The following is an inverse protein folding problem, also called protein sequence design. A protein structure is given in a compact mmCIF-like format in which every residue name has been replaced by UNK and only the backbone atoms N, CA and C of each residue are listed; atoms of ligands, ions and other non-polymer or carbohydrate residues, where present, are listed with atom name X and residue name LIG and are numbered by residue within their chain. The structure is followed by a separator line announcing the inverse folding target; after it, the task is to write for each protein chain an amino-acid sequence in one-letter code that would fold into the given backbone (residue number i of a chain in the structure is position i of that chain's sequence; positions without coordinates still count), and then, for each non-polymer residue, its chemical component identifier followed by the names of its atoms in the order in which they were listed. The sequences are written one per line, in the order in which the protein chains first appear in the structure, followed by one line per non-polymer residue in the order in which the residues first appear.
data_IF_372146943030
#
_entry.id   IF_372146943030
#
_cell.length_a   1.000
_cell.length_b   1.000
_cell.length_c   1.000
_cell.angle_alpha   90.00
_cell.angle_beta   90.00
_cell.angle_gamma   90.00
#
_symmetry.space_group_name_H-M   'P 1'
#
loop_
_entity.id
_entity.type
_entity.pdbx_description
1 polymer ?
#
# COMPACT_ATOMS: atom_id res chain seq x y z
N UNK A 1 15.91 -1.90 10.57
CA UNK A 1 15.83 -2.59 9.14
C UNK A 1 16.24 -2.23 7.95
N UNK A 2 17.18 -2.41 7.39
CA UNK A 2 17.80 -2.26 6.06
C UNK A 2 16.96 -2.92 4.93
N UNK A 3 16.65 -1.96 3.67
CA UNK A 3 16.43 -1.99 2.89
C UNK A 3 16.30 -3.41 1.84
N UNK A 4 17.78 -3.91 2.28
CA UNK A 4 18.54 -5.56 1.79
C UNK A 4 17.39 -6.47 2.77
N UNK A 5 17.28 -6.30 4.35
CA UNK A 5 16.60 -7.21 5.04
C UNK A 5 15.14 -7.09 4.81
N UNK A 6 14.72 -6.22 4.40
CA UNK A 6 13.26 -5.90 3.56
C UNK A 6 12.36 -6.82 2.57
N UNK A 7 13.95 -6.64 1.94
CA UNK A 7 13.94 -7.43 0.41
C UNK A 7 13.70 -8.73 0.76
N UNK A 8 14.45 -9.27 1.57
CA UNK A 8 15.38 -10.80 2.03
C UNK A 8 13.42 -11.26 2.75
N UNK A 9 12.81 -10.17 3.72
CA UNK A 9 11.40 -11.03 4.16
C UNK A 9 10.87 -10.79 2.97
N UNK A 10 10.16 -10.32 2.08
CA UNK A 10 9.51 -10.16 0.72
C UNK A 10 9.50 -11.27 0.35
N UNK A 11 11.10 -11.88 -0.35
CA UNK A 11 11.30 -12.83 -0.67
C UNK A 11 10.41 -14.11 -0.51
N UNK A 12 10.04 -14.35 0.93
CA UNK A 12 9.33 -15.46 1.88
C UNK A 12 8.21 -16.03 1.05
N UNK A 13 7.32 -14.16 1.23
CA UNK A 13 5.92 -14.61 0.64
C UNK A 13 5.60 -15.42 -0.32
N UNK A 14 4.18 -15.75 -0.32
CA UNK A 14 3.85 -17.09 -0.57
C UNK A 14 3.39 -16.41 -2.71
N UNK A 15 3.70 -17.84 -3.78
CA UNK A 15 2.99 -17.29 -4.88
C UNK A 15 1.72 -17.34 -5.05
N UNK A 16 1.03 -16.50 -5.62
CA UNK A 16 -0.59 -16.64 -5.62
C UNK A 16 -1.00 -17.61 -7.02
N UNK A 17 -1.63 -18.29 -6.76
CA UNK A 17 -2.13 -18.99 -7.93
C UNK A 17 -3.36 -18.17 -8.67
N UNK A 18 -2.97 -18.83 -10.52
CA UNK A 18 -3.71 -17.94 -11.25
C UNK A 18 -5.40 -17.56 -11.33
N UNK A 19 -6.02 -18.65 -10.07
CA UNK A 19 -7.28 -18.71 -10.02
C UNK A 19 -7.90 -17.55 -9.22
N UNK A 20 -6.89 -17.05 -7.84
CA UNK A 20 -6.92 -16.08 -7.11
C UNK A 20 -6.56 -14.70 -7.62
N UNK A 21 -5.38 -14.93 -9.01
CA UNK A 21 -5.11 -13.72 -10.14
C UNK A 21 -6.14 -13.73 -10.45
N UNK A 22 -7.11 -14.13 -11.69
CA UNK A 22 -8.51 -14.24 -12.49
C UNK A 22 -9.57 -13.37 -11.36
N UNK A 23 -9.86 -13.80 -10.28
CA UNK A 23 -11.12 -13.12 -9.17
C UNK A 23 -10.68 -12.14 -9.05
N UNK A 24 -9.11 -11.55 -8.64
CA UNK A 24 -8.74 -10.38 -8.22
C UNK A 24 -8.75 -9.70 -9.33
N UNK A 25 -8.36 -9.89 -10.72
CA UNK A 25 -8.60 -8.80 -11.48
C UNK A 25 -9.89 -8.63 -12.24
N UNK A 26 -10.96 -10.05 -12.10
CA UNK A 26 -12.64 -9.26 -12.49
C UNK A 26 -13.19 -8.30 -11.20
N UNK A 27 -12.36 -8.57 -9.97
CA UNK A 27 -13.19 -7.93 -8.85
C UNK A 27 -12.21 -6.50 -8.33
N UNK A 28 -11.24 -6.43 -9.03
CA UNK A 28 -10.66 -5.07 -9.24
C UNK A 28 -11.04 -3.74 -8.82
N UNK A 29 -12.09 -3.41 -9.93
CA UNK A 29 -12.57 -1.96 -9.72
C UNK A 29 -13.64 -1.82 -8.47
N UNK A 30 -14.55 -3.31 -8.42
CA UNK A 30 -15.78 -3.16 -6.94
C UNK A 30 -14.36 -2.92 -5.74
N UNK A 31 -13.34 -3.91 -5.56
CA UNK A 31 -12.59 -3.24 -4.53
C UNK A 31 -12.03 -2.50 -4.08
N UNK A 32 -11.73 -1.28 -4.99
CA UNK A 32 -10.93 -0.14 -5.23
C UNK A 32 -12.23 0.23 -4.60
N UNK A 33 -13.94 0.70 -5.04
CA UNK A 33 -15.12 1.03 -5.04
C UNK A 33 -15.19 1.09 -3.72
N UNK A 34 -15.12 -0.19 -3.10
CA UNK A 34 -15.67 -0.41 -1.55
C UNK A 34 -14.70 0.18 -1.10
N UNK A 35 -13.34 0.42 -1.02
CA UNK A 35 -12.29 0.50 -0.73
C UNK A 35 -12.69 2.58 -0.26
N UNK A 36 -13.03 2.56 -1.01
CA UNK A 36 -13.10 4.62 -1.38
C UNK A 36 -14.62 4.92 -0.60
N UNK A 37 -15.49 4.11 -0.32
CA UNK A 37 -16.77 4.04 0.24
C UNK A 37 -16.31 4.13 1.82
N UNK A 38 -15.45 2.92 2.22
CA UNK A 38 -15.90 2.87 3.60
C UNK A 38 -14.72 3.89 3.99
N UNK A 39 -13.11 4.50 2.98
CA UNK A 39 -12.57 5.46 3.68
C UNK A 39 -12.92 6.44 3.71
N UNK A 40 -14.10 7.13 2.52
CA UNK A 40 -14.23 8.11 2.39
C UNK A 40 -15.12 8.48 3.72
N UNK A 41 -16.04 7.68 4.25
CA UNK A 41 -17.38 7.71 5.26
C UNK A 41 -16.81 7.76 6.79
N UNK A 42 -14.70 8.11 6.54
CA UNK A 42 -14.61 8.10 8.39
C UNK A 42 -14.47 9.72 8.40
N UNK A 43 -14.83 9.71 9.68
CA UNK A 43 -14.87 10.96 10.44
C UNK A 43 -13.68 11.82 10.62
N UNK A 44 -12.24 10.93 10.95
CA UNK A 44 -11.00 11.26 10.95
C UNK A 44 -10.45 11.86 9.33
N UNK A 45 -11.35 11.07 8.55
CA UNK A 45 -10.58 11.08 7.07
C UNK A 45 -9.76 12.82 6.65
N UNK A 46 -10.17 13.69 7.19
CA UNK A 46 -9.38 15.21 6.81
C UNK A 46 -7.98 15.09 7.70
N UNK A 47 -7.68 14.11 8.55
CA UNK A 47 -6.98 14.28 9.98
C UNK A 47 -5.71 13.38 9.69
N UNK A 48 -6.21 12.28 8.09
CA UNK A 48 -5.77 11.49 7.85
C UNK A 48 -4.52 11.80 6.63
N UNK A 49 -5.69 12.18 5.92
CA UNK A 49 -5.26 12.76 4.23
C UNK A 49 -4.50 14.21 4.25
N UNK A 50 -5.00 15.27 5.04
CA UNK A 50 -5.01 16.31 4.99
C UNK A 50 -6.09 17.12 4.03
N UNK A 51 -6.50 18.51 4.25
CA UNK A 51 -7.59 18.74 3.64
C UNK A 51 -7.09 18.99 2.20
N UNK A 52 -8.41 18.73 1.47
CA UNK A 52 -8.65 18.83 -0.57
C UNK A 52 -8.12 17.70 -0.51
N UNK A 53 -7.31 16.60 -0.02
CA UNK A 53 -6.95 15.44 -0.45
C UNK A 53 -7.92 14.39 -0.98
N UNK A 54 -8.90 14.30 -0.75
CA UNK A 54 -10.07 13.26 -0.90
C UNK A 54 -10.06 12.43 -1.99
N UNK A 55 -9.74 12.97 -3.20
CA UNK A 55 -9.79 12.95 -5.00
C UNK A 55 -8.13 12.05 -5.45
N UNK A 56 -7.62 12.68 -4.32
CA UNK A 56 -5.92 12.01 -4.11
C UNK A 56 -5.96 10.26 -3.43
N UNK A 57 -6.70 10.60 -2.45
CA UNK A 57 -6.76 9.03 -1.56
C UNK A 57 -7.30 8.56 -2.77
N UNK A 58 -8.97 8.39 -3.55
CA UNK A 58 -9.25 7.54 -3.92
C UNK A 58 -8.53 7.43 -5.58
N UNK A 59 -7.73 8.19 -6.06
CA UNK A 59 -6.99 7.93 -7.10
C UNK A 59 -5.47 6.21 -6.73
N UNK A 60 -5.11 6.66 -5.29
CA UNK A 60 -4.08 5.88 -4.81
C UNK A 60 -4.73 4.61 -4.43
N UNK A 61 -6.12 4.16 -3.64
CA UNK A 61 -6.86 2.97 -3.72
C UNK A 61 -6.94 2.28 -5.06
N UNK A 62 -7.38 3.39 -6.03
CA UNK A 62 -7.67 2.60 -7.50
C UNK A 62 -6.04 2.23 -8.10
N UNK A 63 -5.25 2.82 -7.98
CA UNK A 63 -3.66 2.75 -8.01
C UNK A 63 -3.37 1.17 -7.32
N UNK A 64 -3.43 0.77 -5.97
CA UNK A 64 -3.12 0.12 -5.06
C UNK A 64 -3.50 -1.13 -5.64
N UNK A 65 -4.87 -1.13 -5.75
CA UNK A 65 -5.84 -2.30 -6.59
C UNK A 65 -5.37 -2.56 -8.06
N UNK A 66 -4.85 -2.07 -8.69
CA UNK A 66 -4.29 -2.33 -10.12
C UNK A 66 -2.42 -2.48 -9.84
N UNK A 67 -2.08 -2.46 -8.95
CA UNK A 67 -0.88 -2.16 -8.66
C UNK A 67 -1.10 -4.25 -8.07
N UNK A 68 -1.82 -4.24 -7.02
CA UNK A 68 -1.72 -5.68 -6.36
C UNK A 68 -1.78 -6.64 -7.43
N UNK A 69 -2.87 -6.46 -8.45
CA UNK A 69 -2.96 -7.19 -9.47
C UNK A 69 -2.32 -7.73 -10.34
N UNK A 70 -1.54 -6.80 -11.15
CA UNK A 70 -0.25 -6.58 -11.72
C UNK A 70 0.64 -7.59 -10.75
N UNK A 71 1.27 -7.55 -9.43
CA UNK A 71 2.31 -8.15 -8.47
C UNK A 71 2.11 -9.62 -7.94
N UNK A 72 0.35 -9.62 -7.88
CA UNK A 72 -0.23 -10.99 -8.19
C UNK A 72 -0.02 -11.95 -8.88
N UNK A 73 -0.35 -11.54 -10.60
CA UNK A 73 0.36 -12.05 -12.03
C UNK A 73 1.88 -12.22 -11.82
N UNK A 74 2.64 -11.64 -11.73
CA UNK A 74 3.72 -11.71 -11.42
C UNK A 74 4.90 -10.81 -10.41
N UNK A 75 4.73 -11.79 -9.31
CA UNK A 75 5.24 -11.54 -7.98
C UNK A 75 6.74 -11.39 -8.03
N UNK A 76 7.32 -9.81 -7.41
CA UNK A 76 8.80 -9.42 -8.02
C UNK A 76 8.69 -8.70 -6.49
N UNK A 77 9.42 -8.98 -5.65
CA UNK A 77 9.90 -8.48 -4.29
C UNK A 77 10.23 -7.24 -4.11
N UNK A 78 11.28 -7.34 -5.24
CA UNK A 78 11.83 -5.36 -5.70
C UNK A 78 10.69 -4.63 -6.15
N UNK A 79 9.98 -5.04 -6.68
CA UNK A 79 8.91 -4.65 -7.35
C UNK A 79 8.06 -3.97 -6.22
N UNK A 80 7.40 -4.80 -5.20
CA UNK A 80 6.54 -4.30 -4.01
C UNK A 80 7.39 -3.45 -2.94
N UNK A 81 8.69 -3.90 -2.75
CA UNK A 81 9.48 -2.99 -1.68
C UNK A 81 9.70 -1.50 -1.99
N UNK A 82 10.31 -1.45 -3.61
CA UNK A 82 10.39 0.12 -4.03
C UNK A 82 8.90 1.11 -4.42
N UNK A 83 8.09 -0.09 -4.18
CA UNK A 83 6.60 0.90 -4.74
C UNK A 83 6.32 1.49 -4.07
N UNK A 84 6.24 0.28 -2.36
CA UNK A 84 6.00 1.01 -1.26
C UNK A 84 6.74 1.95 -0.58
N UNK A 85 8.30 2.14 -1.03
CA UNK A 85 8.78 3.17 -0.08
C UNK A 85 8.57 4.61 -0.94
N UNK A 86 8.47 4.15 -2.01
CA UNK A 86 7.80 5.62 -3.60
C UNK A 86 6.47 5.88 -2.91
N UNK A 87 5.60 5.27 -2.53
CA UNK A 87 4.32 5.68 -1.97
C UNK A 87 4.56 6.33 -0.61
N UNK A 88 5.09 5.98 0.47
CA UNK A 88 4.74 6.48 1.30
C UNK A 88 5.51 7.67 1.35
N UNK A 89 6.88 8.29 0.26
CA UNK A 89 7.40 9.23 0.39
C UNK A 89 6.43 10.20 -0.14
N UNK A 90 5.74 9.95 -1.24
CA UNK A 90 5.05 10.92 -2.62
C UNK A 90 3.77 11.34 -1.68
N UNK A 91 2.93 10.39 -1.12
CA UNK A 91 1.86 10.91 -0.41
C UNK A 91 1.60 11.59 1.00
N UNK A 92 2.98 11.53 1.69
CA UNK A 92 3.67 12.06 3.23
C UNK A 92 3.76 13.96 2.35
N UNK A 93 4.49 13.83 1.42
CA UNK A 93 4.77 15.19 0.71
C UNK A 93 3.61 16.20 0.10
N UNK A 94 2.42 15.56 0.45
CA UNK A 94 1.02 15.72 -0.07
C UNK A 94 0.36 15.93 1.48
N UNK A 95 0.49 15.54 2.58
CA UNK A 95 0.26 15.81 3.60
C UNK A 95 -0.79 14.45 4.20
N UNK A 96 -0.37 13.61 3.67
CA UNK A 96 -0.90 12.65 4.56
C UNK A 96 -0.20 12.17 5.74
N UNK A 97 -0.73 11.54 6.70
CA UNK A 97 -0.22 11.26 7.73
C UNK A 97 0.14 9.72 8.13
N UNK A 98 0.87 9.48 8.70
CA UNK A 98 1.66 8.25 9.25
C UNK A 98 0.29 7.12 9.72
N UNK A 99 -0.72 7.71 10.14
CA UNK A 99 -1.66 7.32 10.59
C UNK A 99 -2.85 6.28 9.64
N UNK A 100 -2.75 7.25 8.62
CA UNK A 100 -3.43 6.61 7.29
C UNK A 100 -3.01 5.00 6.41
N UNK A 101 -1.22 4.70 6.64
CA UNK A 101 -1.11 3.80 6.17
C UNK A 101 -1.64 2.74 6.54
N UNK A 102 -1.84 2.27 8.60
CA UNK A 102 -3.13 1.29 8.83
C UNK A 102 -4.00 1.38 8.50
N UNK A 103 -4.76 2.60 8.83
CA UNK A 103 -5.91 2.92 8.41
C UNK A 103 -6.10 2.30 7.19
N UNK A 104 -5.95 2.73 6.15
CA UNK A 104 -6.05 1.77 5.25
C UNK A 104 -5.56 0.33 4.63
N UNK A 105 -4.85 -0.12 5.17
CA UNK A 105 -4.40 -1.57 4.96
C UNK A 105 -5.63 -1.98 5.56
N UNK A 106 -5.83 -1.92 6.80
CA UNK A 106 -6.84 -2.87 7.76
C UNK A 106 -8.06 -3.12 7.01
N UNK A 107 -8.52 -1.24 6.07
CA UNK A 107 -9.34 -1.49 5.68
C UNK A 107 -9.52 -2.73 4.12
N UNK A 108 -8.45 -2.15 4.01
CA UNK A 108 -8.12 -3.24 2.43
C UNK A 108 -8.36 -4.82 2.78
N UNK A 109 -7.74 -5.53 4.46
CA UNK A 109 -7.98 -7.03 4.58
C UNK A 109 -9.57 -6.83 4.90
N UNK A 110 -10.37 -5.91 5.45
CA UNK A 110 -11.63 -6.16 5.31
C UNK A 110 -12.67 -6.00 4.10
N UNK A 111 -12.17 -4.79 3.10
CA UNK A 111 -12.62 -5.52 1.65
C UNK A 111 -12.18 -6.43 1.32
N UNK A 112 -11.38 -6.88 1.44
CA UNK A 112 -10.88 -8.61 0.51
C UNK A 112 -11.35 -9.70 0.94
N UNK A 113 -11.46 -9.81 2.16
CA UNK A 113 -12.20 -10.89 3.03
C UNK A 113 -14.13 -10.60 2.65
N UNK A 114 -14.25 -9.56 2.31
CA UNK A 114 -15.63 -9.46 2.06
C UNK A 114 -16.21 -10.14 0.63
N UNK A 115 -15.46 -9.20 -0.31
CA UNK A 115 -15.60 -9.52 -1.64
C UNK A 115 -14.96 -10.32 -2.42
N UNK A 116 -14.00 -11.06 -2.14
CA UNK A 116 -13.16 -12.31 -2.25
C UNK A 116 -13.67 -13.59 -2.26
N UNK A 117 -12.98 -14.54 -2.76
CA UNK A 117 -13.76 -15.71 -2.43
C UNK A 117 -12.30 -16.68 -1.03
N UNK A 118 -12.74 -16.95 -0.21
CA UNK A 118 -12.07 -17.48 0.83
C UNK A 118 -11.01 -18.01 0.49
N UNK A 119 -11.04 -18.83 -0.11
CA UNK A 119 -9.51 -18.60 -0.84
C UNK A 119 -8.83 -17.99 -1.21
N UNK A 120 -9.13 -17.21 -2.05
CA UNK A 120 -8.13 -16.27 -3.24
C UNK A 120 -8.20 -15.08 -1.77
N UNK A 121 -8.69 -14.86 -0.82
CA UNK A 121 -8.38 -14.16 0.06
C UNK A 121 -7.16 -14.66 1.15
N UNK A 122 -7.35 -16.25 1.76
CA UNK A 122 -6.49 -17.03 2.23
C UNK A 122 -5.01 -16.64 1.26
N UNK A 123 -5.03 -16.79 0.31
CA UNK A 123 -3.55 -16.94 -0.53
C UNK A 123 -2.90 -15.43 -0.36
N UNK A 124 -4.10 -14.20 -0.86
CA UNK A 124 -3.72 -12.69 -0.72
C UNK A 124 -3.22 -12.01 1.14
N UNK A 125 -3.93 -12.80 1.73
CA UNK A 125 -3.53 -11.72 2.90
C UNK A 125 -2.00 -12.19 3.62
N UNK A 126 -1.55 -12.85 3.62
CA UNK A 126 -0.26 -12.87 3.62
C UNK A 126 0.37 -11.68 2.95
N UNK A 127 0.19 -11.21 2.19
CA UNK A 127 1.07 -10.10 1.52
C UNK A 127 0.62 -8.50 1.95
N UNK A 128 -0.81 -8.69 2.55
CA UNK A 128 -0.95 -7.34 3.42
C UNK A 128 -0.59 -7.39 4.62
N UNK A 129 -0.68 -8.61 5.76
CA UNK A 129 -0.19 -8.95 6.88
C UNK A 129 1.40 -8.51 6.87
N UNK A 130 1.99 -8.68 5.93
CA UNK A 130 3.32 -8.37 5.24
C UNK A 130 3.53 -7.11 5.77
N UNK A 131 3.17 -6.20 4.44
CA UNK A 131 3.11 -4.96 4.53
C UNK A 131 2.49 -3.90 6.01
N UNK A 132 1.49 -4.65 6.83
CA UNK A 132 1.36 -3.98 7.82
C UNK A 132 2.25 -4.60 9.02
N UNK A 133 3.04 -5.29 8.97
CA UNK A 133 3.91 -5.69 10.04
C UNK A 133 5.40 -5.08 10.02
N UNK A 134 5.42 -4.86 8.65
CA UNK A 134 6.91 -3.88 8.03
C UNK A 134 6.65 -2.38 7.62
N UNK A 135 5.40 -2.18 8.25
CA UNK A 135 5.12 -0.49 8.65
C UNK A 135 5.77 0.25 8.97
N UNK A 136 6.55 0.22 10.54
CA UNK A 136 7.92 0.92 10.59
C UNK A 136 8.71 1.22 10.06
N UNK A 137 9.36 -0.30 9.23
CA UNK A 137 10.39 -0.16 8.65
C UNK A 137 10.13 0.49 7.21
N UNK A 138 8.34 0.78 6.80
CA UNK A 138 8.77 1.34 5.55
C UNK A 138 8.82 2.81 5.86
N UNK A 139 8.21 3.10 7.26
CA UNK A 139 8.53 4.33 7.48
C UNK A 139 10.24 5.19 7.48
N UNK A 140 10.96 4.28 8.65
CA UNK A 140 12.46 4.46 9.18
C UNK A 140 13.06 4.91 7.45
N UNK A 141 12.98 3.99 6.55
CA UNK A 141 13.54 3.87 5.19
C UNK A 141 13.16 5.18 4.22
N UNK A 142 11.98 5.34 4.52
CA UNK A 142 11.16 6.23 3.35
C UNK A 142 11.40 7.43 4.05
N UNK A 143 11.92 7.94 5.44
CA UNK A 143 12.79 9.33 6.14
C UNK A 143 14.05 9.18 5.78
N UNK A 144 14.61 8.52 5.79
CA UNK A 144 16.19 8.39 5.57
C UNK A 144 16.24 8.69 4.33
N UNK A 145 15.53 8.56 3.34
CA UNK A 145 15.19 9.08 1.65
C UNK A 145 15.59 10.60 1.49
N UNK A 146 14.50 11.43 2.28
CA UNK A 146 13.73 12.63 2.72
C UNK A 146 15.06 13.31 3.07
N UNK A 147 16.02 12.74 4.22
CA UNK A 147 16.99 13.52 5.01
C UNK A 147 17.73 13.26 4.39
N UNK A 148 18.19 12.42 3.19
CA UNK A 148 19.61 12.51 2.53
C UNK A 148 19.15 13.60 1.21
N UNK A 149 18.29 14.21 1.00
CA UNK A 149 18.21 15.18 0.06
C UNK A 149 18.53 17.04 0.46
N UNK A 150 18.87 16.93 1.49
CA UNK A 150 19.10 18.20 2.32
C UNK A 150 20.50 19.01 1.77
N UNK A 151 19.89 20.24 0.84
CA UNK A 151 21.08 21.07 0.11
C UNK A 151 22.52 21.18 -0.62
N UNK A 152 22.11 21.49 -1.99
CA UNK A 152 23.42 21.91 -2.69
C UNK A 152 23.99 23.22 -1.91
N UNK A 153 24.46 23.47 -1.04
CA UNK A 153 25.21 24.78 -0.62
C UNK A 153 25.49 25.61 -1.55
N UNK A 154 24.37 26.95 -1.45
CA UNK A 154 24.89 27.92 -2.45
C UNK A 154 25.79 28.46 -1.63
N UNK A 155 26.97 28.39 -1.43
CA UNK A 155 28.19 28.84 -0.68
C UNK A 155 28.67 30.28 -1.46
N UNK A 156 28.94 31.66 -1.04
CA UNK A 156 29.09 32.69 -2.27
C UNK A 156 30.36 32.70 -2.18
#
# INVERSE_FOLDING_TARGET
MTREELLATAEKLPRFSTVTAGEFAEKREQLALEMNRIMGQRPDLADLIGEGNHAMMEDNHRNHARFIGSLIHNFSPQVLVETVLWVFRAYRSHGFRLTYWPAQLDTWVEVLKRELSPAAYEEIYPLYHWMIIHQPAFVDLSDALIGGQATPGHGA
#
